data_IF_980654863614
#
_entry.id   IF_980654863614
#
_cell.length_a   1.000
_cell.length_b   1.000
_cell.length_c   1.000
_cell.angle_alpha   90.00
_cell.angle_beta   90.00
_cell.angle_gamma   90.00
#
_symmetry.space_group_name_H-M   'P 1'
#
loop_
_entity.id
_entity.type
_entity.pdbx_description
1 polymer ?
#
# COMPACT_ATOMS: atom_id res chain seq x y z
N UNK A 1 -13.62 3.10 17.65
CA UNK A 1 -14.39 1.91 18.04
C UNK A 1 -13.86 1.85 20.01
N UNK A 2 -13.35 2.10 20.41
CA UNK A 2 -12.39 2.72 21.98
C UNK A 2 -12.41 3.76 22.30
N UNK A 3 -12.07 4.60 21.38
CA UNK A 3 -12.44 6.27 21.65
C UNK A 3 -11.10 6.95 22.54
N UNK A 4 -9.87 5.75 22.52
CA UNK A 4 -8.98 6.59 23.73
C UNK A 4 -7.40 6.48 22.66
N UNK A 5 -6.75 7.46 22.14
CA UNK A 5 -6.37 8.06 21.18
C UNK A 5 -4.48 8.66 22.47
N UNK A 6 -4.76 7.70 23.69
CA UNK A 6 -3.52 8.08 24.33
C UNK A 6 -2.54 7.75 24.16
N UNK A 7 -1.48 7.76 24.21
CA UNK A 7 -0.10 7.78 23.74
C UNK A 7 0.77 6.49 24.35
N UNK A 8 0.16 6.47 25.93
CA UNK A 8 0.80 5.54 26.87
C UNK A 8 -0.16 4.08 26.65
N UNK A 9 -1.22 4.22 26.00
CA UNK A 9 -1.61 2.78 25.19
C UNK A 9 -0.67 2.51 24.30
N UNK A 10 -0.27 3.29 23.80
CA UNK A 10 0.63 2.70 22.38
C UNK A 10 2.10 2.14 23.14
N UNK A 11 2.59 2.94 23.87
CA UNK A 11 3.79 2.76 24.38
C UNK A 11 3.63 1.02 24.92
N UNK A 12 2.63 0.74 25.90
CA UNK A 12 2.28 -0.11 26.27
C UNK A 12 2.10 -1.37 25.49
N UNK A 13 1.45 -1.00 24.39
CA UNK A 13 1.52 -2.43 23.70
C UNK A 13 2.57 -2.63 22.89
N UNK A 14 3.66 -1.72 22.84
CA UNK A 14 4.66 -1.28 21.82
C UNK A 14 5.76 -2.29 22.76
N UNK A 15 5.90 -1.94 23.78
CA UNK A 15 6.29 -3.14 24.94
C UNK A 15 5.95 -4.56 25.00
N UNK A 16 4.68 -5.02 25.06
CA UNK A 16 4.51 -6.11 24.62
C UNK A 16 4.57 -7.20 23.64
N UNK A 17 3.97 -5.96 22.54
CA UNK A 17 5.09 -6.65 21.37
C UNK A 17 6.29 -7.44 21.21
N UNK A 18 7.33 -6.02 21.99
CA UNK A 18 8.87 -6.37 22.13
C UNK A 18 8.65 -7.87 22.96
N UNK A 19 8.37 -7.96 23.87
CA UNK A 19 8.43 -8.46 25.13
C UNK A 19 7.49 -10.07 24.33
N UNK A 20 6.93 -10.50 23.86
CA UNK A 20 6.48 -11.40 23.32
C UNK A 20 7.13 -11.75 22.11
N UNK A 21 7.38 -10.64 20.90
CA UNK A 21 8.67 -10.95 20.01
C UNK A 21 9.90 -11.59 20.57
N UNK A 22 10.30 -11.52 21.70
CA UNK A 22 11.80 -12.39 22.28
C UNK A 22 10.96 -13.74 22.42
N UNK A 23 9.87 -14.25 23.48
CA UNK A 23 9.68 -15.31 23.74
C UNK A 23 9.30 -16.59 22.66
N UNK A 24 10.64 -17.28 22.60
CA UNK A 24 10.33 -18.20 21.28
C UNK A 24 9.30 -18.95 21.51
N UNK A 25 8.50 -19.73 22.70
CA UNK A 25 7.18 -20.28 22.57
C UNK A 25 6.37 -20.19 21.92
N UNK A 26 6.19 -18.13 21.48
CA UNK A 26 5.13 -17.51 21.17
C UNK A 26 5.65 -17.84 19.54
N UNK A 27 6.95 -17.69 18.70
CA UNK A 27 7.11 -18.02 17.36
C UNK A 27 6.93 -19.53 17.18
N UNK A 28 6.99 -20.21 17.92
CA UNK A 28 6.91 -21.68 17.56
C UNK A 28 5.37 -22.31 17.38
N UNK A 29 4.37 -21.23 18.34
CA UNK A 29 2.87 -21.51 18.18
C UNK A 29 2.41 -21.04 16.61
N UNK A 30 2.95 -19.77 16.23
CA UNK A 30 3.10 -18.74 14.95
C UNK A 30 3.08 -19.77 13.69
N UNK A 31 4.30 -20.91 14.28
CA UNK A 31 4.76 -22.10 13.38
C UNK A 31 3.84 -22.43 13.05
N UNK A 32 2.76 -23.20 13.94
CA UNK A 32 2.04 -24.10 13.45
C UNK A 32 0.90 -23.55 12.82
N UNK A 33 0.73 -22.48 12.91
CA UNK A 33 -0.57 -21.95 11.82
C UNK A 33 -0.51 -22.69 10.18
N UNK A 34 -1.58 -23.50 10.16
CA UNK A 34 -1.66 -23.65 8.90
C UNK A 34 -1.34 -22.86 7.76
N UNK A 35 -0.93 -23.00 6.50
CA UNK A 35 -0.69 -21.99 5.39
C UNK A 35 -1.89 -21.79 4.73
N UNK A 36 -3.29 -22.42 4.86
CA UNK A 36 -4.67 -21.87 4.27
C UNK A 36 -5.41 -20.98 5.06
N UNK A 37 -4.93 -20.59 6.35
CA UNK A 37 -5.26 -19.66 7.29
C UNK A 37 -4.16 -18.63 7.27
N UNK A 38 -3.66 -18.33 7.41
CA UNK A 38 -2.47 -17.30 6.80
C UNK A 38 -2.64 -16.57 5.47
N UNK A 39 -2.95 -17.54 4.64
CA UNK A 39 -3.72 -16.96 3.11
C UNK A 39 -5.05 -16.33 3.18
N UNK A 40 -6.12 -16.79 4.19
CA UNK A 40 -6.95 -16.37 4.21
C UNK A 40 -6.82 -14.85 4.66
N UNK A 41 -6.51 -14.77 6.01
CA UNK A 41 -6.39 -13.64 7.01
C UNK A 41 -5.56 -12.62 5.80
N UNK A 42 -4.43 -12.96 5.15
CA UNK A 42 -3.04 -12.00 4.41
C UNK A 42 -4.69 -11.33 3.20
N UNK A 43 -5.41 -12.35 2.61
CA UNK A 43 -6.40 -11.95 1.90
C UNK A 43 -6.99 -10.66 2.64
N UNK A 44 -7.68 -10.91 3.23
CA UNK A 44 -8.85 -10.15 4.15
C UNK A 44 -7.84 -8.87 4.08
N UNK A 45 -6.49 -8.68 4.74
CA UNK A 45 -6.10 -7.48 5.03
C UNK A 45 -5.51 -6.60 3.91
N UNK A 46 -4.95 -7.23 2.52
CA UNK A 46 -5.16 -7.24 1.25
C UNK A 46 -6.36 -6.27 0.62
N UNK A 47 -7.36 -7.44 0.90
CA UNK A 47 -8.97 -6.73 0.22
C UNK A 47 -9.20 -5.14 1.32
N UNK A 48 -8.59 -5.52 2.52
CA UNK A 48 -9.68 -4.19 3.24
C UNK A 48 -8.57 -2.66 2.48
N UNK A 49 -7.32 -3.18 2.74
CA UNK A 49 -6.39 -2.22 2.08
C UNK A 49 -6.76 -1.59 0.53
N UNK A 50 -6.72 -2.64 -0.49
CA UNK A 50 -7.35 -1.89 -1.67
C UNK A 50 -9.46 -1.10 -1.47
N UNK A 51 -10.03 -2.08 -0.63
CA UNK A 51 -10.78 -1.00 -0.78
C UNK A 51 -10.75 0.26 0.35
N UNK A 52 -10.23 0.18 0.86
CA UNK A 52 -9.90 1.73 1.73
C UNK A 52 -9.16 2.48 1.07
N UNK A 53 -8.40 2.18 -0.38
CA UNK A 53 -7.88 2.69 -1.36
C UNK A 53 -8.85 3.50 -2.24
N UNK A 54 -9.98 2.82 -2.40
CA UNK A 54 -11.31 3.33 -3.72
C UNK A 54 -11.65 4.30 -2.53
N UNK A 55 -12.23 3.93 -1.57
CA UNK A 55 -12.66 4.93 -0.40
C UNK A 55 -12.50 6.03 -0.12
N UNK A 56 -10.83 6.13 -0.38
CA UNK A 56 -10.00 7.36 -0.11
C UNK A 56 -10.24 8.10 -1.33
N UNK A 57 -9.90 7.53 -2.79
CA UNK A 57 -10.06 7.85 -3.84
C UNK A 57 -11.52 8.44 -4.67
N UNK A 58 -12.29 7.85 -3.95
CA UNK A 58 -14.10 8.33 -3.91
C UNK A 58 -14.45 9.53 -3.15
N UNK A 59 -13.39 10.16 -2.21
CA UNK A 59 -14.00 11.35 -1.40
C UNK A 59 -13.98 12.46 -2.52
N UNK A 60 -13.04 12.60 -3.51
CA UNK A 60 -13.03 13.54 -4.49
C UNK A 60 -13.79 13.42 -5.43
N UNK A 61 -14.16 14.73 -6.23
CA UNK A 61 -15.13 14.26 -7.71
C UNK A 61 -14.38 13.52 -8.75
N UNK A 62 -14.60 12.82 -9.01
CA UNK A 62 -14.77 11.60 -10.42
C UNK A 62 -14.45 12.56 -11.47
N UNK A 63 -13.98 14.10 -11.61
CA UNK A 63 -13.75 14.32 -12.99
C UNK A 63 -12.69 13.46 -14.27
N UNK A 64 -12.95 14.12 -15.37
CA UNK A 64 -11.98 13.54 -16.52
C UNK A 64 -11.01 13.72 -15.91
N UNK A 65 -10.49 14.76 -15.73
CA UNK A 65 -9.20 14.41 -15.26
C UNK A 65 -8.95 13.43 -14.13
N UNK A 66 -9.17 13.62 -12.86
CA UNK A 66 -9.43 12.62 -11.94
C UNK A 66 -9.19 11.06 -12.39
N UNK A 67 -10.35 11.02 -13.09
CA UNK A 67 -10.56 9.53 -14.17
C UNK A 67 -9.21 8.90 -15.04
N UNK A 68 -8.42 10.42 -15.59
CA UNK A 68 -7.36 10.02 -16.18
C UNK A 68 -6.20 10.03 -15.15
N UNK A 69 -5.93 10.40 -13.93
CA UNK A 69 -4.89 10.45 -13.59
C UNK A 69 -4.55 9.14 -12.64
N UNK A 70 -6.22 8.40 -12.40
CA UNK A 70 -6.45 7.39 -12.00
C UNK A 70 -5.97 5.95 -12.92
N UNK A 71 -6.96 6.46 -13.86
CA UNK A 71 -6.32 5.42 -14.93
C UNK A 71 -4.89 4.60 -15.65
N UNK A 72 -4.14 6.15 -15.27
CA UNK A 72 -2.87 6.09 -16.03
C UNK A 72 -1.43 5.67 -14.62
N UNK A 73 -1.94 5.98 -13.32
CA UNK A 73 -1.52 5.40 -12.32
C UNK A 73 -1.71 4.28 -11.88
N UNK A 74 -2.58 3.74 -12.47
CA UNK A 74 -2.96 2.06 -12.31
C UNK A 74 -2.16 1.05 -13.41
N UNK A 75 -2.48 1.85 -14.41
CA UNK A 75 -1.75 0.96 -15.86
C UNK A 75 -0.10 0.96 -15.31
N UNK A 76 0.39 2.12 -15.21
CA UNK A 76 2.09 2.04 -14.74
C UNK A 76 2.75 1.32 -13.70
N UNK A 77 1.14 1.52 -12.64
CA UNK A 77 1.87 0.94 -11.46
C UNK A 77 2.03 -0.77 -11.43
N UNK A 78 0.73 -0.95 -12.20
CA UNK A 78 0.40 -3.13 -12.70
C UNK A 78 1.29 -3.19 -13.65
N UNK A 79 1.80 -2.65 -14.67
CA UNK A 79 2.41 -2.57 -15.77
C UNK A 79 4.01 -2.78 -15.29
N UNK A 80 4.32 -1.86 -14.20
CA UNK A 80 5.92 -2.59 -13.61
C UNK A 80 5.73 -3.67 -12.82
N UNK A 81 4.97 -3.74 -11.95
CA UNK A 81 4.71 -5.14 -11.19
C UNK A 81 4.89 -6.16 -12.03
N UNK A 82 3.99 -6.41 -12.96
CA UNK A 82 4.14 -7.37 -13.80
C UNK A 82 5.52 -7.56 -14.82
N UNK A 83 5.73 -6.37 -15.60
CA UNK A 83 6.76 -6.26 -16.26
C UNK A 83 7.96 -5.49 -15.73
N UNK A 84 9.03 -6.20 -14.37
CA UNK A 84 10.20 -5.04 -14.01
C UNK A 84 11.06 -4.75 -15.17
N UNK A 85 11.20 -5.47 -16.57
CA UNK A 85 12.10 -5.29 -17.45
C UNK A 85 11.82 -4.12 -18.17
N UNK A 86 11.11 -3.76 -18.11
CA UNK A 86 10.25 -1.50 -18.95
C UNK A 86 11.25 -1.13 -18.16
N UNK A 87 12.32 -1.11 -16.68
CA UNK A 87 13.41 -0.35 -16.47
C UNK A 87 14.11 -0.66 -16.64
N UNK A 88 14.56 -1.21 -18.05
CA UNK A 88 16.10 -2.04 -17.86
C UNK A 88 16.93 -0.89 -18.33
N UNK A 89 16.70 0.05 -18.58
CA UNK A 89 17.29 1.49 -19.31
C UNK A 89 17.50 2.26 -17.93
N UNK A 90 16.80 2.23 -17.16
CA UNK A 90 17.18 3.40 -15.92
C UNK A 90 18.28 2.92 -15.27
N UNK A 91 18.81 4.02 -14.73
CA UNK A 91 19.53 3.93 -13.70
C UNK A 91 18.94 3.52 -12.33
N UNK A 92 20.28 2.52 -11.98
CA UNK A 92 19.89 1.08 -10.68
C UNK A 92 19.44 1.86 -9.81
N UNK A 93 19.36 3.01 -9.15
CA UNK A 93 18.48 3.79 -7.85
C UNK A 93 17.24 3.86 -8.59
N UNK A 94 17.17 4.00 -9.86
CA UNK A 94 15.67 4.60 -9.85
C UNK A 94 14.96 3.00 -10.45
N UNK A 95 15.26 2.64 -11.36
CA UNK A 95 14.83 0.87 -11.14
C UNK A 95 14.67 0.25 -10.15
N UNK A 96 15.48 0.59 -8.73
CA UNK A 96 15.27 -0.08 -7.39
C UNK A 96 13.95 1.11 -6.91
N UNK A 97 13.33 1.91 -6.87
CA UNK A 97 12.25 2.71 -6.76
C UNK A 97 11.36 2.16 -7.03
N UNK A 98 11.49 2.35 -8.71
CA UNK A 98 10.20 1.97 -9.46
C UNK A 98 9.72 0.71 -9.81
N UNK A 99 10.39 -0.35 -9.17
CA UNK A 99 10.09 -1.77 -9.32
C UNK A 99 9.32 -2.14 -8.31
N UNK A 100 8.26 -1.23 -7.21
CA UNK A 100 7.55 -1.12 -6.76
C UNK A 100 6.38 -0.67 -7.49
N UNK A 101 5.35 -0.99 -7.76
CA UNK A 101 4.13 -0.97 -8.43
C UNK A 101 3.39 -0.25 -7.32
N UNK A 102 3.25 -0.16 -6.58
CA UNK A 102 2.92 0.80 -5.38
C UNK A 102 3.71 2.36 -5.28
N UNK A 103 4.86 2.68 -5.84
CA UNK A 103 5.56 3.55 -5.65
C UNK A 103 5.95 4.03 -7.26
N UNK A 104 5.67 3.30 -8.47
CA UNK A 104 5.61 3.61 -9.75
C UNK A 104 4.27 4.17 -9.98
N UNK A 105 3.11 3.35 -9.56
CA UNK A 105 1.62 4.01 -9.81
C UNK A 105 1.33 5.46 -8.88
N UNK A 106 1.83 5.66 -7.80
CA UNK A 106 2.02 6.87 -6.35
C UNK A 106 2.89 8.03 -7.51
N UNK A 107 3.95 7.66 -8.07
CA UNK A 107 5.21 8.68 -8.15
C UNK A 107 4.16 9.32 -9.76
N UNK A 108 3.96 8.56 -10.83
CA UNK A 108 3.14 8.78 -11.52
C UNK A 108 1.53 9.44 -11.27
N UNK A 109 0.53 9.05 -10.74
CA UNK A 109 -0.14 9.76 -10.11
C UNK A 109 0.17 11.37 -9.57
N UNK A 110 1.37 11.56 -8.31
CA UNK A 110 1.84 12.69 -8.57
C UNK A 110 2.23 13.50 -9.23
N UNK A 111 2.98 13.32 -10.07
CA UNK A 111 3.42 13.99 -11.76
C UNK A 111 2.31 14.44 -12.52
N UNK A 112 1.53 13.61 -12.44
CA UNK A 112 0.12 13.66 -13.75
C UNK A 112 -0.92 14.76 -13.05
N UNK A 113 -0.55 14.32 -11.18
CA UNK A 113 -1.54 15.84 -10.48
C UNK A 113 -1.46 17.08 -10.84
N UNK A 114 0.11 17.30 -11.23
CA UNK A 114 1.17 18.30 -10.76
C UNK A 114 0.76 18.89 -12.89
N UNK A 115 0.70 17.70 -14.06
CA UNK A 115 0.89 17.93 -15.25
C UNK A 115 0.12 18.40 -15.73
N UNK A 116 -1.30 17.86 -15.49
CA UNK A 116 -2.85 18.17 -15.60
C UNK A 116 -3.36 19.50 -15.45
N UNK A 117 -4.07 20.14 -15.52
CA UNK A 117 -4.23 21.74 -15.27
C UNK A 117 -5.42 21.49 -14.48
N UNK A 118 -5.62 22.18 -13.25
CA UNK A 118 -6.94 22.04 -12.67
C UNK A 118 -8.31 22.53 -13.72
N UNK A 119 -9.32 21.53 -13.33
CA UNK A 119 -10.49 21.36 -14.70
C UNK A 119 -10.61 22.75 -13.29
N UNK A 120 -11.33 23.78 -14.26
CA UNK A 120 -11.94 25.05 -13.62
C UNK A 120 -13.20 24.33 -13.35
N UNK A 121 -14.11 23.96 -12.27
CA UNK A 121 -15.22 24.19 -12.10
C UNK A 121 -15.86 25.11 -12.77
#
# INVERSE_FOLDING_TARGET
MTGVASRYVGFVVALMLIVLGLFPAVSGFVQHIPEPVLGGATLVMFGTIAASGVRIVSREPLNRRAILIIALSLAVGLGVSQQPLILQFAPEWLKNLLSSGIAAGGITAIVLNLIFPPEKQ
#
